data_IF_440256327046
#
_entry.id   IF_440256327046
#
_cell.length_a   1.000
_cell.length_b   1.000
_cell.length_c   1.000
_cell.angle_alpha   90.00
_cell.angle_beta   90.00
_cell.angle_gamma   90.00
#
_symmetry.space_group_name_H-M   'P 1'
#
loop_
_entity.id
_entity.type
_entity.pdbx_description
1 polymer ?
#
# COMPACT_ATOMS: atom_id res chain seq x y z
N UNK A 1 -2.88 -5.14 -6.29
CA UNK A 1 -2.05 -3.56 -5.94
C UNK A 1 -3.64 -2.81 -5.14
N UNK A 2 -2.79 -2.41 -3.93
CA UNK A 2 -3.72 -1.77 -2.90
C UNK A 2 -3.80 -0.01 -3.33
N UNK A 3 -4.88 -0.04 -3.15
CA UNK A 3 -5.04 1.98 -3.42
C UNK A 3 -6.02 2.24 -2.56
N UNK A 4 -5.44 3.40 -1.97
CA UNK A 4 -6.60 3.59 -0.71
C UNK A 4 -5.76 4.99 -0.64
N UNK A 5 -7.05 6.39 -1.63
CA UNK A 5 -6.98 7.66 -1.07
C UNK A 5 -7.97 8.19 -0.24
N UNK A 6 -7.78 7.81 1.05
CA UNK A 6 -8.83 8.53 2.41
C UNK A 6 -8.88 10.16 2.10
N UNK A 7 -7.95 10.86 1.51
CA UNK A 7 -8.41 11.85 1.90
C UNK A 7 -8.14 13.40 1.16
N UNK A 8 -8.05 12.79 -0.45
CA UNK A 8 -8.06 13.26 -1.50
C UNK A 8 -7.10 14.28 -1.92
N UNK A 9 -5.53 13.96 -1.85
CA UNK A 9 -4.20 14.59 -1.89
C UNK A 9 -4.18 14.99 -3.43
N UNK A 10 -5.03 16.04 -3.73
CA UNK A 10 -5.01 16.62 -5.19
C UNK A 10 -4.65 15.45 -6.13
N UNK A 11 -5.78 14.50 -5.96
CA UNK A 11 -6.13 13.60 -6.74
C UNK A 11 -4.58 12.49 -7.19
N UNK A 12 -3.69 12.37 -6.10
CA UNK A 12 -2.52 11.77 -6.11
C UNK A 12 -1.83 11.07 -4.81
N UNK A 13 -2.05 9.69 -5.38
CA UNK A 13 -1.78 8.54 -4.17
C UNK A 13 -0.89 7.80 -4.35
N UNK A 14 -0.38 7.44 -3.12
CA UNK A 14 1.09 6.35 -3.08
C UNK A 14 0.88 5.33 -3.14
N UNK A 15 1.49 4.33 -4.11
CA UNK A 15 1.39 3.14 -4.41
C UNK A 15 1.95 2.32 -3.89
N UNK A 16 2.03 1.22 -3.27
CA UNK A 16 2.83 0.25 -2.80
C UNK A 16 2.53 -1.37 -3.30
N UNK A 17 3.40 -2.02 -3.46
CA UNK A 17 3.07 -3.38 -3.49
C UNK A 17 3.23 -4.80 -2.58
N UNK A 18 2.35 -5.02 -1.99
CA UNK A 18 2.03 -6.06 -1.27
C UNK A 18 2.89 -7.26 -2.15
N UNK A 19 4.15 -7.78 -1.17
CA UNK A 19 5.14 -8.80 -1.79
C UNK A 19 5.32 -9.98 -0.86
N UNK A 20 5.81 -11.08 -1.29
CA UNK A 20 6.00 -12.25 -0.36
C UNK A 20 7.88 -11.77 0.27
N UNK A 21 7.63 -12.25 1.64
CA UNK A 21 8.99 -11.75 2.03
C UNK A 21 10.21 -12.18 1.39
N UNK A 22 10.26 -13.28 1.20
CA UNK A 22 11.57 -14.17 0.76
C UNK A 22 12.06 -13.48 -0.39
N UNK A 23 11.88 -12.56 -1.38
CA UNK A 23 11.94 -11.89 -2.36
C UNK A 23 13.12 -10.90 -2.26
N UNK A 24 13.92 -10.84 -1.54
CA UNK A 24 14.67 -9.93 -1.13
C UNK A 24 14.12 -8.48 -0.95
N UNK A 25 12.82 -8.50 -0.43
CA UNK A 25 12.21 -7.03 -0.37
C UNK A 25 13.47 -6.61 1.22
N UNK A 26 13.61 -5.30 0.99
CA UNK A 26 14.57 -4.59 1.83
C UNK A 26 13.41 -3.90 2.76
N UNK A 27 12.41 -4.10 2.68
CA UNK A 27 11.10 -3.31 3.47
C UNK A 27 10.44 -4.78 4.45
N UNK A 28 11.01 -4.93 5.46
CA UNK A 28 10.94 -5.27 6.68
C UNK A 28 9.39 -4.88 7.94
N UNK A 29 9.44 -3.51 7.47
CA UNK A 29 8.99 -2.66 8.77
C UNK A 29 7.23 -2.55 8.88
N UNK A 30 6.76 -3.48 7.76
CA UNK A 30 5.57 -3.97 7.72
C UNK A 30 5.20 -5.16 7.37
N UNK A 31 5.24 -5.96 8.61
CA UNK A 31 4.97 -7.61 7.84
C UNK A 31 3.66 -7.52 8.53
N UNK A 32 2.88 -8.17 7.13
CA UNK A 32 1.32 -8.78 7.33
C UNK A 32 1.32 -10.72 7.22
N UNK A 33 0.38 -11.34 8.28
CA UNK A 33 -0.15 -12.32 8.26
C UNK A 33 -1.37 -12.74 7.61
N UNK A 34 -1.20 -14.06 7.38
CA UNK A 34 -2.86 -14.75 6.75
C UNK A 34 -3.75 -13.77 7.15
N UNK A 35 -3.91 -13.63 9.04
CA UNK A 35 -5.30 -12.91 9.68
C UNK A 35 -5.21 -11.69 9.26
N UNK A 36 -3.92 -11.20 8.69
CA UNK A 36 -4.70 -9.51 8.37
C UNK A 36 -5.73 -9.31 6.85
N UNK A 37 -5.20 -10.65 6.24
CA UNK A 37 -6.36 -9.86 5.20
C UNK A 37 -6.23 -11.02 4.53
N UNK A 38 -7.52 -12.29 5.08
CA UNK A 38 -8.18 -13.44 4.81
C UNK A 38 -8.95 -13.22 3.55
N UNK A 39 -8.90 -13.81 2.36
CA UNK A 39 -7.92 -15.37 2.08
C UNK A 39 -7.04 -14.71 1.62
N UNK A 40 -6.72 -13.64 1.26
CA UNK A 40 -6.01 -12.97 0.12
C UNK A 40 -4.42 -13.02 0.34
N UNK A 41 -4.23 -13.24 1.51
CA UNK A 41 -2.93 -13.55 2.24
C UNK A 41 -2.49 -14.98 2.47
N UNK A 42 -1.83 -15.71 1.84
CA UNK A 42 -1.85 -17.01 2.03
C UNK A 42 -0.46 -17.40 2.51
N UNK A 43 -0.05 -16.14 2.66
CA UNK A 43 1.36 -16.66 3.42
C UNK A 43 2.00 -14.93 3.85
N UNK A 44 3.20 -15.36 5.05
CA UNK A 44 3.87 -13.85 5.64
C UNK A 44 4.39 -12.45 3.87
N UNK A 45 4.03 -11.63 4.23
CA UNK A 45 4.17 -10.82 3.33
C UNK A 45 4.27 -9.19 3.58
N UNK A 46 4.90 -8.59 2.96
CA UNK A 46 5.51 -7.36 3.26
C UNK A 46 5.08 -6.12 2.04
N UNK A 47 4.49 -5.21 2.81
CA UNK A 47 4.91 -4.17 1.61
C UNK A 47 5.93 -3.30 1.45
N UNK A 48 6.34 -3.32 0.08
CA UNK A 48 7.73 -3.12 -0.82
C UNK A 48 7.49 -1.66 -0.83
N UNK A 49 7.88 -0.76 -0.10
CA UNK A 49 8.05 0.75 0.26
C UNK A 49 9.11 1.20 -0.99
N UNK A 50 10.21 0.72 -1.13
CA UNK A 50 11.11 0.91 -2.12
C UNK A 50 10.77 0.60 -3.18
N UNK A 51 9.62 0.27 -3.38
CA UNK A 51 9.45 -0.01 -5.05
C UNK A 51 8.18 1.12 -5.15
N UNK A 52 7.60 1.99 -4.28
CA UNK A 52 6.53 2.67 -4.12
C UNK A 52 6.63 3.90 -5.66
N UNK A 53 4.91 3.80 -6.05
CA UNK A 53 5.31 5.38 -7.28
C UNK A 53 4.04 5.95 -6.56
N UNK A 54 4.18 6.93 -7.46
CA UNK A 54 3.19 7.96 -6.64
C UNK A 54 1.64 7.98 -8.29
N UNK A 55 0.93 7.53 -7.90
CA UNK A 55 -0.31 7.40 -8.89
C UNK A 55 -1.33 8.81 -9.33
N UNK A 56 -1.81 9.65 -10.35
CA UNK A 56 -3.15 9.86 -9.73
C UNK A 56 -4.07 9.36 -10.09
N UNK A 57 -5.53 10.01 -9.73
CA UNK A 57 -6.43 9.78 -10.47
C UNK A 57 -7.24 8.93 -11.64
N UNK A 58 -6.52 10.04 -12.24
CA UNK A 58 -7.13 10.08 -13.58
C UNK A 58 -6.08 9.15 -14.45
N UNK A 59 -5.29 8.39 -14.03
CA UNK A 59 -4.13 7.51 -14.62
C UNK A 59 -4.49 6.10 -14.16
N UNK A 60 -5.34 6.26 -12.86
CA UNK A 60 -5.96 4.75 -12.42
C UNK A 60 -6.77 4.38 -12.79
N UNK A 61 -7.79 5.69 -13.04
CA UNK A 61 -8.93 5.72 -13.92
C UNK A 61 -9.21 4.78 -15.86
N UNK A 62 -7.89 5.75 -16.25
CA UNK A 62 -7.45 5.00 -17.55
C UNK A 62 -7.08 3.69 -17.23
N UNK A 63 -6.17 2.91 -16.21
CA UNK A 63 -5.29 1.91 -16.45
C UNK A 63 -6.56 0.79 -15.60
N UNK A 64 -8.04 1.52 -15.09
CA UNK A 64 -8.64 0.33 -14.85
C UNK A 64 -9.59 -0.08 -16.48
N UNK A 65 -9.69 1.04 -16.73
CA UNK A 65 -10.71 1.07 -18.14
C UNK A 65 -9.94 0.51 -19.44
N UNK A 66 -8.56 0.23 -19.19
CA UNK A 66 -7.83 -0.83 -20.30
C UNK A 66 -7.69 -2.28 -19.74
N UNK A 67 -8.28 -2.35 -18.60
CA UNK A 67 -8.29 -3.70 -17.70
C UNK A 67 -7.18 -4.37 -17.37
N UNK A 68 -6.22 -3.32 -17.04
CA UNK A 68 -4.84 -3.43 -16.50
C UNK A 68 -4.82 -3.68 -14.86
N UNK A 69 -5.83 -3.54 -14.32
CA UNK A 69 -6.57 -3.51 -12.90
C UNK A 69 -7.86 -4.01 -12.99
N UNK A 70 -7.77 -5.39 -11.42
CA UNK A 70 -9.39 -6.07 -11.32
C UNK A 70 -9.72 -5.40 -10.19
N UNK A 71 -10.54 -5.32 -9.53
CA UNK A 71 -11.30 -5.00 -8.18
C UNK A 71 -10.93 -5.95 -7.53
N UNK A 72 -10.35 -5.79 -6.13
CA UNK A 72 -9.95 -6.85 -5.34
C UNK A 72 -11.29 -6.07 -4.17
N UNK A 73 -11.11 -7.02 -3.06
CA UNK A 73 -11.81 -6.87 -1.91
C UNK A 73 -11.33 -5.73 -1.72
N UNK A 74 -12.27 -4.88 -0.41
CA UNK A 74 -11.29 -3.74 0.45
C UNK A 74 -10.70 -4.21 1.26
N UNK A 75 -9.53 -3.82 1.83
CA UNK A 75 -8.54 -4.29 2.98
C UNK A 75 -8.98 -3.88 4.21
N UNK A 76 -9.08 -4.90 5.05
CA UNK A 76 -9.37 -5.14 6.41
C UNK A 76 -8.90 -3.66 6.90
N UNK A 77 -9.69 -2.46 7.80
CA UNK A 77 -8.48 -1.08 7.69
C UNK A 77 -7.70 -1.18 8.96
N UNK A 78 -7.82 -2.13 9.75
CA UNK A 78 -6.92 -2.33 10.59
C UNK A 78 -5.43 -2.71 9.96
N UNK A 79 -5.14 -3.51 9.35
CA UNK A 79 -4.42 -3.90 8.14
C UNK A 79 -3.94 -2.67 7.20
N UNK A 80 -5.15 -1.84 6.95
CA UNK A 80 -4.48 -1.03 5.82
C UNK A 80 -4.04 0.07 6.61
N UNK A 81 -4.30 0.35 8.12
CA UNK A 81 -3.49 1.21 9.09
C UNK A 81 -1.98 0.63 9.45
N UNK A 82 -2.10 -0.71 9.85
CA UNK A 82 -0.30 -1.06 9.75
C UNK A 82 0.18 -0.95 8.30
N UNK A 83 -0.28 -1.08 7.23
CA UNK A 83 0.62 -0.51 5.87
C UNK A 83 1.11 1.22 5.91
N UNK A 84 -0.55 2.24 6.39
CA UNK A 84 0.19 2.95 6.49
C UNK A 84 1.26 3.87 7.76
N UNK A 85 1.09 3.17 8.83
CA UNK A 85 2.02 3.01 9.80
C UNK A 85 3.62 2.74 9.29
N UNK A 86 4.06 1.25 9.01
CA UNK A 86 4.79 1.13 8.09
C UNK A 86 5.49 2.33 6.91
N UNK A 87 4.78 2.75 6.08
CA UNK A 87 5.11 3.53 5.05
C UNK A 87 5.51 4.99 6.11
N UNK A 88 5.43 5.30 7.08
CA UNK A 88 5.62 6.82 8.02
C UNK A 88 6.49 5.73 8.72
N UNK A 89 7.58 4.73 8.94
CA UNK A 89 8.43 4.22 9.42
C UNK A 89 9.78 3.65 9.01
N UNK A 90 9.17 4.14 7.28
CA UNK A 90 10.21 3.47 6.52
C UNK A 90 10.90 4.48 6.03
N UNK A 91 12.68 4.53 6.16
CA UNK A 91 13.44 4.84 5.61
C UNK A 91 13.58 5.03 3.74
N UNK A 92 12.55 4.30 3.10
CA UNK A 92 12.33 3.85 1.98
C UNK A 92 11.76 4.95 1.10
N UNK A 93 10.98 5.49 1.92
CA UNK A 93 9.67 6.14 1.02
C UNK A 93 10.14 7.56 1.29
N UNK A 94 10.79 8.32 0.61
CA UNK A 94 10.81 9.84 0.79
C UNK A 94 9.46 11.04 1.33
N UNK A 95 10.89 12.07 1.60
CA UNK A 95 9.38 12.76 2.70
C UNK A 95 8.33 13.55 1.78
N UNK A 96 8.07 13.16 0.16
CA UNK A 96 7.36 14.04 -0.23
C UNK A 96 6.47 13.04 -0.73
N UNK A 97 6.92 11.24 -0.81
CA UNK A 97 5.70 10.53 -0.80
C UNK A 97 4.77 10.26 0.87
N UNK A 98 5.88 10.70 1.74
CA UNK A 98 5.22 10.28 3.00
C UNK A 98 4.11 11.50 3.64
N UNK A 99 3.99 12.58 2.72
CA UNK A 99 3.61 13.69 2.74
C UNK A 99 2.08 13.71 2.48
N UNK A 100 2.01 12.66 1.09
CA UNK A 100 0.78 12.48 0.62
C UNK A 100 -0.12 10.99 1.34
N UNK A 101 0.64 10.40 2.71
CA UNK A 101 -0.17 9.48 3.25
C UNK A 101 -1.47 9.67 4.38
N UNK A 102 -2.23 9.07 4.33
CA UNK A 102 -2.62 9.48 5.72
C UNK A 102 -2.40 9.39 7.05
N UNK A 103 -2.57 10.03 7.98
CA UNK A 103 -1.82 10.18 9.24
C UNK A 103 -1.66 8.65 9.72
N UNK A 104 -0.41 8.37 10.40
CA UNK A 104 -0.62 7.68 10.99
C UNK A 104 -1.50 7.17 12.50
N UNK A 105 -1.97 6.25 12.92
CA UNK A 105 -2.86 5.94 13.97
C UNK A 105 -2.24 4.30 14.71
N UNK A 106 -2.91 4.51 15.77
CA UNK A 106 -2.35 3.35 16.91
C UNK A 106 -3.31 2.16 16.52
N UNK A 107 -2.78 0.74 15.90
CA UNK A 107 -3.20 -0.49 15.43
C UNK A 107 -3.25 -1.44 16.61
#
# INVERSE_FOLDING_TARGET
MIISDPAKNEDRFVLVNLTTLPENCVDDVCLLQNEDYPPFLTQPTTAAYSRHKIGDVKSMEMLLAVGQFHDMPAIPPETLQKIINGAHETLELPRVAKSMLPPAQPV
#
